data_IF_711149798517
#
_entry.id   IF_711149798517
#
_cell.length_a   1.000
_cell.length_b   1.000
_cell.length_c   1.000
_cell.angle_alpha   90.00
_cell.angle_beta   90.00
_cell.angle_gamma   90.00
#
_symmetry.space_group_name_H-M   'P 1'
#
loop_
_entity.id
_entity.type
_entity.pdbx_description
1 polymer ?
#
# COMPACT_ATOMS: atom_id res chain seq x y z
N UNK A 1 28.62 -36.82 -42.47
CA UNK A 1 27.37 -36.72 -41.68
C UNK A 1 27.43 -35.19 -40.70
N UNK A 2 27.07 -34.42 -40.99
CA UNK A 2 27.10 -33.63 -40.50
C UNK A 2 25.90 -32.98 -39.24
N UNK A 3 26.20 -33.33 -38.11
CA UNK A 3 25.22 -33.29 -37.07
C UNK A 3 24.78 -31.78 -36.45
N UNK A 4 24.14 -31.01 -36.94
CA UNK A 4 23.69 -29.74 -37.16
C UNK A 4 23.25 -29.87 -35.12
N UNK A 5 23.94 -28.92 -34.35
CA UNK A 5 23.84 -28.14 -33.75
C UNK A 5 22.64 -26.87 -33.59
N UNK A 6 21.47 -27.90 -33.22
CA UNK A 6 20.11 -27.09 -33.04
C UNK A 6 20.54 -26.77 -31.73
N UNK A 7 20.82 -25.78 -31.39
CA UNK A 7 20.84 -24.83 -29.75
C UNK A 7 18.97 -24.67 -30.16
N UNK A 8 18.49 -25.23 -29.13
CA UNK A 8 16.76 -24.89 -29.25
C UNK A 8 16.81 -23.47 -28.18
N UNK A 9 16.35 -22.62 -29.17
CA UNK A 9 16.66 -20.97 -28.67
C UNK A 9 15.11 -20.94 -27.71
N UNK A 10 15.36 -21.75 -26.27
CA UNK A 10 14.65 -21.00 -25.01
C UNK A 10 14.75 -19.80 -25.37
N UNK A 11 13.28 -19.09 -25.41
CA UNK A 11 12.82 -17.63 -25.33
C UNK A 11 13.83 -17.02 -24.06
N UNK A 12 14.93 -16.52 -24.54
CA UNK A 12 15.11 -15.87 -22.78
C UNK A 12 14.79 -14.78 -22.31
N UNK A 13 14.58 -15.00 -20.87
CA UNK A 13 13.31 -14.95 -20.07
C UNK A 13 14.08 -13.61 -19.78
N UNK A 14 13.87 -12.37 -20.45
CA UNK A 14 14.25 -11.22 -20.74
C UNK A 14 14.84 -10.99 -18.75
N UNK A 15 16.31 -10.76 -19.33
CA UNK A 15 17.09 -10.37 -18.54
C UNK A 15 16.79 -9.12 -17.69
N UNK A 16 16.20 -8.88 -16.54
CA UNK A 16 15.50 -7.73 -16.04
C UNK A 16 16.17 -7.86 -14.68
N UNK A 17 17.28 -6.52 -15.22
CA UNK A 17 17.75 -6.43 -13.79
C UNK A 17 17.37 -5.34 -12.68
N UNK A 18 16.37 -4.68 -13.11
CA UNK A 18 15.70 -3.53 -12.12
C UNK A 18 14.24 -3.68 -11.97
N UNK A 19 13.83 -4.84 -11.98
CA UNK A 19 11.87 -4.88 -12.26
C UNK A 19 11.46 -5.04 -10.83
N UNK A 20 10.05 -4.58 -10.79
CA UNK A 20 9.47 -4.54 -9.25
C UNK A 20 8.54 -5.80 -9.38
N UNK A 21 8.47 -6.80 -8.77
CA UNK A 21 7.33 -8.02 -9.56
C UNK A 21 6.07 -7.47 -8.58
N UNK A 22 4.87 -7.20 -9.36
CA UNK A 22 3.22 -7.17 -8.83
C UNK A 22 2.96 -8.55 -8.16
N UNK A 23 2.08 -8.07 -7.54
CA UNK A 23 1.46 -9.35 -6.44
C UNK A 23 0.86 -9.98 -7.20
N UNK A 24 0.27 -10.01 -8.96
CA UNK A 24 -0.27 -10.64 -9.85
C UNK A 24 1.10 -11.67 -10.07
N UNK A 25 2.04 -10.99 -10.43
CA UNK A 25 3.30 -12.20 -10.84
C UNK A 25 3.96 -13.19 -10.06
N UNK A 26 4.05 -12.32 -8.15
CA UNK A 26 4.24 -13.21 -7.72
C UNK A 26 3.31 -14.40 -7.30
N UNK A 27 1.85 -13.83 -7.33
CA UNK A 27 1.34 -15.22 -7.54
C UNK A 27 1.46 -16.62 -8.25
N UNK A 28 1.58 -15.82 -9.53
CA UNK A 28 1.93 -16.68 -10.71
C UNK A 28 3.05 -17.57 -10.34
N UNK A 29 4.06 -17.24 -10.04
CA UNK A 29 4.97 -18.06 -9.40
C UNK A 29 4.94 -18.77 -8.08
N UNK A 30 4.20 -18.34 -7.51
CA UNK A 30 3.63 -19.42 -6.66
C UNK A 30 3.02 -20.38 -7.24
N UNK A 31 1.89 -20.78 -8.07
CA UNK A 31 0.96 -21.30 -8.46
C UNK A 31 2.01 -22.39 -9.11
N UNK A 32 3.28 -21.79 -9.76
CA UNK A 32 3.80 -23.03 -10.69
C UNK A 32 4.92 -23.83 -9.84
N UNK A 33 4.84 -22.69 -8.82
CA UNK A 33 5.73 -23.67 -7.57
C UNK A 33 4.73 -24.91 -6.91
N UNK A 34 3.93 -24.35 -7.10
CA UNK A 34 2.52 -25.44 -5.89
C UNK A 34 2.15 -26.71 -7.31
N UNK A 35 2.49 -26.91 -8.31
CA UNK A 35 2.24 -27.65 -9.01
C UNK A 35 3.20 -29.04 -8.97
N UNK A 36 3.97 -28.53 -8.47
CA UNK A 36 5.13 -29.63 -8.10
C UNK A 36 6.68 -29.43 -8.24
N UNK A 37 7.04 -28.16 -8.99
CA UNK A 37 8.27 -28.23 -8.73
C UNK A 37 9.42 -27.63 -7.64
N UNK A 38 10.50 -27.82 -7.63
CA UNK A 38 11.69 -27.53 -6.65
C UNK A 38 11.73 -25.93 -6.90
N UNK A 39 11.99 -25.40 -5.05
CA UNK A 39 11.98 -24.43 -5.30
C UNK A 39 13.54 -23.78 -5.81
N UNK A 40 14.29 -24.38 -5.90
CA UNK A 40 15.65 -24.03 -6.77
C UNK A 40 15.36 -23.83 -8.41
N UNK A 41 14.49 -24.71 -8.92
CA UNK A 41 14.08 -25.13 -10.16
C UNK A 41 13.29 -23.61 -10.58
N UNK A 42 12.29 -23.40 -9.76
CA UNK A 42 11.44 -22.45 -10.40
C UNK A 42 12.27 -20.96 -9.76
N UNK A 43 13.39 -21.21 -9.09
CA UNK A 43 14.23 -19.68 -8.89
C UNK A 43 14.77 -19.81 -10.17
N UNK A 44 15.12 -20.61 -10.70
CA UNK A 44 16.26 -20.38 -11.80
C UNK A 44 15.22 -19.98 -12.95
N UNK A 45 14.67 -20.88 -13.13
CA UNK A 45 13.53 -20.56 -14.48
C UNK A 45 13.07 -18.75 -14.53
N UNK A 46 12.66 -18.49 -13.17
CA UNK A 46 12.12 -17.23 -13.20
C UNK A 46 13.69 -15.97 -12.81
N UNK A 47 14.46 -16.36 -12.79
CA UNK A 47 16.10 -15.45 -12.55
C UNK A 47 15.30 -15.08 -10.96
N UNK A 48 15.00 -15.49 -10.03
CA UNK A 48 14.50 -15.10 -8.79
C UNK A 48 15.72 -15.91 -7.60
N UNK A 49 15.69 -15.21 -6.69
CA UNK A 49 16.28 -15.70 -5.49
C UNK A 49 15.68 -16.80 -4.91
N UNK A 50 16.06 -18.00 -4.32
CA UNK A 50 14.81 -18.85 -3.84
C UNK A 50 14.68 -18.30 -2.43
N UNK A 51 15.53 -17.09 -1.67
CA UNK A 51 15.15 -16.48 -0.69
C UNK A 51 13.45 -15.68 -0.99
N UNK A 52 13.36 -14.84 -1.96
CA UNK A 52 12.73 -14.12 -2.30
C UNK A 52 11.10 -15.04 -2.50
N UNK A 53 11.63 -15.99 -3.29
CA UNK A 53 10.26 -17.04 -3.40
C UNK A 53 9.60 -17.69 -1.77
N UNK A 54 10.62 -17.95 -1.14
CA UNK A 54 10.16 -18.49 0.40
C UNK A 54 9.39 -17.14 0.65
N UNK A 55 10.00 -16.03 1.02
CA UNK A 55 9.20 -14.76 1.39
C UNK A 55 8.11 -14.43 0.47
N UNK A 56 7.40 -15.08 -0.76
CA UNK A 56 6.68 -14.44 -1.41
C UNK A 56 5.85 -15.90 -1.03
N UNK A 57 5.91 -17.05 -0.78
CA UNK A 57 5.47 -18.17 -0.30
C UNK A 57 4.32 -17.86 0.95
N UNK A 58 5.72 -17.71 2.11
CA UNK A 58 5.10 -16.99 3.37
C UNK A 58 4.53 -15.52 3.70
N UNK A 59 4.58 -14.79 2.49
CA UNK A 59 3.18 -14.17 2.27
C UNK A 59 2.25 -14.22 1.31
N UNK A 60 1.91 -15.32 0.83
CA UNK A 60 0.83 -16.08 0.17
C UNK A 60 -0.43 -15.02 0.24
N UNK A 61 -0.91 -15.20 1.62
CA UNK A 61 -2.36 -14.99 2.24
C UNK A 61 -2.48 -13.32 2.19
N UNK A 62 -0.95 -12.56 2.27
CA UNK A 62 -1.09 -11.22 2.02
C UNK A 62 -1.23 -11.09 0.89
N UNK A 63 -0.54 -11.52 -0.34
CA UNK A 63 -0.49 -11.38 -2.04
C UNK A 63 -2.05 -11.44 -2.23
N UNK A 64 -2.76 -12.31 -1.92
CA UNK A 64 -4.03 -13.11 -2.27
C UNK A 64 -5.06 -11.42 -1.97
N UNK A 65 -4.82 -10.57 -0.74
CA UNK A 65 -5.76 -9.54 0.19
C UNK A 65 -5.55 -8.63 -1.26
N UNK A 66 -4.39 -8.21 -1.52
CA UNK A 66 -3.72 -7.43 -2.28
C UNK A 66 -4.03 -7.06 -3.85
N UNK A 67 -4.30 -5.08 -4.53
CA UNK A 67 -5.10 -5.11 -5.73
C UNK A 67 -3.62 -5.87 -6.48
N UNK A 68 -3.84 -6.54 -7.74
CA UNK A 68 -3.15 -7.16 -8.55
C UNK A 68 -1.72 -6.37 -9.34
N UNK A 69 -1.64 -5.60 -9.26
CA UNK A 69 -0.22 -4.36 -9.89
C UNK A 69 -0.24 -3.82 -8.09
N UNK A 70 -0.13 -4.07 -7.05
CA UNK A 70 0.71 -3.95 -6.14
C UNK A 70 1.50 -4.64 -5.99
N UNK A 71 3.10 -3.66 -6.21
CA UNK A 71 4.57 -4.15 -5.75
C UNK A 71 5.18 -4.19 -4.60
N UNK A 72 4.21 -3.74 -3.69
CA UNK A 72 5.10 -3.38 -2.24
C UNK A 72 4.13 -3.76 -1.55
N UNK A 73 4.10 -5.09 -0.52
CA UNK A 73 3.08 -5.31 0.53
C UNK A 73 3.14 -4.49 1.20
N UNK A 74 3.86 -4.07 1.45
CA UNK A 74 4.43 -2.96 2.73
C UNK A 74 4.76 -1.05 2.42
N UNK A 75 3.44 -0.76 1.40
CA UNK A 75 3.59 0.54 1.07
C UNK A 75 3.94 1.62 2.42
N UNK A 76 4.96 1.79 2.74
CA UNK A 76 5.23 2.99 3.38
C UNK A 76 5.89 2.86 5.32
N UNK A 77 6.14 3.73 5.98
CA UNK A 77 6.74 3.90 7.26
C UNK A 77 5.58 3.41 8.63
N UNK A 78 5.51 2.38 9.64
CA UNK A 78 4.65 2.21 10.61
C UNK A 78 4.66 3.41 11.14
N UNK A 79 3.09 3.77 11.64
CA UNK A 79 2.53 4.64 12.47
C UNK A 79 3.11 4.57 13.66
N UNK A 80 3.89 6.01 14.02
CA UNK A 80 4.69 5.70 15.07
C UNK A 80 3.73 6.00 16.83
N UNK A 81 2.85 6.59 16.26
CA UNK A 81 1.60 6.33 17.24
C UNK A 81 0.40 5.27 16.63
N UNK A 82 -0.27 4.47 16.48
CA UNK A 82 -1.27 3.38 15.97
C UNK A 82 -2.59 3.92 16.78
N UNK A 83 -2.27 3.73 18.42
CA UNK A 83 -3.61 3.90 18.81
C UNK A 83 -4.17 5.33 18.68
N UNK A 84 -2.90 6.38 18.62
CA UNK A 84 -3.65 7.74 18.63
C UNK A 84 -4.37 7.56 17.14
N UNK A 85 -3.46 7.27 15.96
CA UNK A 85 -3.74 7.23 14.76
C UNK A 85 -5.52 6.17 14.29
N UNK A 86 -5.82 5.54 15.22
CA UNK A 86 -6.94 4.53 15.20
C UNK A 86 -8.19 5.64 15.84
N UNK A 87 -7.75 6.71 16.73
CA UNK A 87 -9.21 7.64 17.29
C UNK A 87 -9.59 8.27 16.26
N UNK A 88 -7.95 8.90 15.74
CA UNK A 88 -8.33 9.67 14.97
C UNK A 88 -8.76 9.78 13.59
N UNK A 89 -9.06 8.48 12.88
CA UNK A 89 -9.56 8.05 11.85
C UNK A 89 -11.34 8.04 12.52
N UNK A 90 -11.61 7.62 13.39
CA UNK A 90 -12.64 7.35 13.60
C UNK A 90 -13.29 8.55 13.82
N UNK A 91 -12.93 9.81 14.22
CA UNK A 91 -13.26 11.05 14.59
C UNK A 91 -13.42 11.39 13.04
N UNK A 92 -12.12 10.99 11.90
CA UNK A 92 -13.09 11.55 10.77
C UNK A 92 -13.65 11.00 9.71
N UNK A 93 -14.01 10.38 10.20
CA UNK A 93 -15.37 9.28 9.37
C UNK A 93 -16.42 9.93 9.93
N UNK A 94 -16.75 10.16 11.51
CA UNK A 94 -17.39 10.63 11.90
C UNK A 94 -18.00 12.13 11.28
N UNK A 95 -16.47 12.94 11.37
CA UNK A 95 -16.89 14.18 10.71
C UNK A 95 -17.26 14.07 9.18
N UNK A 96 -16.99 13.32 8.50
CA UNK A 96 -17.63 12.65 7.53
C UNK A 96 -18.98 12.34 7.32
N UNK A 97 -19.33 11.65 7.80
CA UNK A 97 -20.47 11.36 8.04
C UNK A 97 -21.75 12.52 8.34
N UNK A 98 -21.02 13.46 8.98
CA UNK A 98 -22.02 14.55 9.19
C UNK A 98 -21.87 15.78 8.57
N UNK A 99 -20.86 15.32 6.93
CA UNK A 99 -20.81 16.24 5.86
C UNK A 99 -19.91 17.44 5.96
N UNK A 100 -19.31 17.63 7.56
CA UNK A 100 -18.31 18.31 7.81
C UNK A 100 -17.00 18.31 6.90
N UNK A 101 -16.43 19.52 6.66
CA UNK A 101 -15.19 19.64 5.81
C UNK A 101 -14.22 19.52 6.75
N UNK A 102 -13.20 18.27 7.23
CA UNK A 102 -11.73 18.05 7.56
C UNK A 102 -10.86 18.54 6.83
N UNK A 103 -10.12 19.71 7.56
CA UNK A 103 -9.08 20.02 6.94
C UNK A 103 -7.76 19.22 7.82
N UNK A 104 -6.71 19.16 6.91
CA UNK A 104 -5.40 19.04 7.51
C UNK A 104 -5.18 19.68 8.81
N UNK A 105 -5.54 21.13 9.16
CA UNK A 105 -5.15 21.56 10.34
C UNK A 105 -6.06 21.54 11.54
N UNK A 106 -7.52 21.15 11.08
CA UNK A 106 -8.22 20.18 11.97
C UNK A 106 -7.52 18.96 12.52
N UNK A 107 -7.40 18.35 11.60
CA UNK A 107 -6.63 16.24 11.97
C UNK A 107 -5.36 17.01 12.63
N UNK A 108 -4.43 17.87 12.86
CA UNK A 108 -3.27 18.23 13.63
C UNK A 108 -3.67 19.05 14.62
N UNK A 109 -4.72 19.80 15.28
CA UNK A 109 -5.60 20.22 16.08
C UNK A 109 -6.31 19.08 17.29
N UNK A 110 -6.78 18.22 16.37
CA UNK A 110 -7.42 17.08 16.80
C UNK A 110 -6.35 15.94 17.44
N UNK A 111 -5.23 15.99 16.79
CA UNK A 111 -4.23 15.08 17.32
C UNK A 111 -3.34 15.55 18.21
N UNK A 112 -2.98 17.07 18.91
CA UNK A 112 -2.52 17.74 19.85
C UNK A 112 -3.40 17.42 20.81
N UNK A 113 -4.96 17.77 20.72
CA UNK A 113 -5.81 17.34 21.71
C UNK A 113 -5.27 15.89 22.37
N UNK A 114 -5.34 14.93 21.31
CA UNK A 114 -5.63 13.55 21.62
C UNK A 114 -4.14 13.00 22.38
N UNK A 115 -3.10 14.07 22.21
CA UNK A 115 -1.77 13.72 23.00
C UNK A 115 -1.72 13.89 24.46
N UNK A 116 -2.78 14.86 24.50
CA UNK A 116 -2.50 15.58 25.96
C UNK A 116 -3.20 14.43 27.18
N UNK A 117 -4.21 13.29 26.49
CA UNK A 117 -4.73 12.45 27.54
C UNK A 117 -3.76 11.54 28.25
N UNK A 118 -3.84 11.32 29.49
CA UNK A 118 -3.24 10.05 30.40
C UNK A 118 -2.82 8.64 29.95
N UNK A 119 -4.09 8.86 29.06
CA UNK A 119 -3.92 7.12 28.43
C UNK A 119 -2.63 7.14 27.34
N UNK A 120 -2.48 8.20 26.57
CA UNK A 120 -1.58 8.51 25.12
C UNK A 120 -0.49 8.87 26.16
N UNK A 121 0.03 9.47 27.06
CA UNK A 121 1.18 9.69 27.93
C UNK A 121 1.50 8.27 28.49
N UNK A 122 0.79 7.48 28.80
CA UNK A 122 1.65 6.42 29.56
C UNK A 122 1.93 5.57 28.45
N UNK A 123 1.39 5.41 27.28
CA UNK A 123 1.94 4.24 26.44
C UNK A 123 2.98 5.29 25.37
N UNK A 124 2.88 6.31 25.53
CA UNK A 124 3.89 7.09 24.64
C UNK A 124 4.69 8.21 25.32
N UNK A 125 5.65 8.27 26.15
CA UNK A 125 6.12 9.45 27.02
C UNK A 125 6.69 10.74 25.77
N UNK A 126 6.99 10.36 24.62
CA UNK A 126 7.49 11.44 23.77
C UNK A 126 6.46 11.72 23.41
N UNK A 127 5.44 11.79 23.13
CA UNK A 127 4.09 12.27 22.54
C UNK A 127 3.62 13.66 23.18
N UNK A 128 3.89 14.09 24.21
CA UNK A 128 3.90 15.30 25.39
C UNK A 128 4.46 16.09 24.61
N UNK A 129 5.77 16.08 23.80
CA UNK A 129 6.16 16.91 22.58
C UNK A 129 6.15 16.85 21.47
N UNK A 130 5.41 15.59 20.94
CA UNK A 130 4.87 15.60 19.70
C UNK A 130 4.03 17.10 18.79
N UNK A 131 5.02 17.81 17.85
CA UNK A 131 4.59 18.82 17.43
C UNK A 131 3.21 18.59 16.28
N UNK A 132 3.10 17.47 15.47
CA UNK A 132 2.60 16.58 14.77
C UNK A 132 2.39 17.55 13.44
N UNK A 133 3.47 17.60 13.22
CA UNK A 133 4.13 18.22 12.27
C UNK A 133 3.02 18.27 10.33
N UNK A 134 3.14 18.94 9.76
CA UNK A 134 3.21 18.65 8.35
C UNK A 134 3.09 17.90 7.63
N UNK A 135 4.38 17.02 7.53
CA UNK A 135 4.24 15.89 7.02
C UNK A 135 4.12 14.75 7.82
N UNK A 136 3.61 14.60 9.10
CA UNK A 136 3.09 13.76 10.24
C UNK A 136 1.80 13.55 9.33
N UNK A 137 0.91 14.66 9.13
CA UNK A 137 -0.14 14.38 8.58
C UNK A 137 -0.76 14.08 7.14
N UNK A 138 0.51 14.50 6.43
CA UNK A 138 0.69 14.19 5.22
C UNK A 138 0.41 12.41 5.02
N UNK A 139 1.32 11.68 6.13
CA UNK A 139 1.91 10.51 6.45
C UNK A 139 0.34 9.63 6.67
N UNK A 140 -0.09 10.19 7.49
CA UNK A 140 -1.42 9.87 8.31
C UNK A 140 -2.23 9.61 6.84
N UNK A 141 -2.54 10.99 6.43
CA UNK A 141 -3.81 11.03 5.10
C UNK A 141 -3.23 9.61 4.16
N UNK A 142 -2.17 9.74 4.19
CA UNK A 142 -1.59 8.69 2.79
C UNK A 142 -1.61 6.96 3.68
N UNK A 143 -1.75 6.66 4.52
CA UNK A 143 -1.72 5.55 5.19
C UNK A 143 -2.93 4.64 5.43
N UNK A 144 -4.06 6.15 5.33
CA UNK A 144 -5.75 5.82 5.39
C UNK A 144 -6.30 6.41 4.78
N UNK A 145 -5.61 6.89 3.27
CA UNK A 145 -5.96 6.58 2.39
C UNK A 145 -7.11 8.20 2.18
N UNK A 146 -6.92 9.34 2.91
CA UNK A 146 -7.94 10.05 3.01
C UNK A 146 -7.27 11.14 1.72
N UNK A 147 -8.24 11.45 1.26
CA UNK A 147 -8.25 12.76 0.60
C UNK A 147 -8.51 14.02 1.11
N UNK A 148 -8.46 14.87 0.82
CA UNK A 148 -9.24 16.56 1.21
C UNK A 148 -10.72 16.95 0.41
N UNK A 149 -10.91 15.89 -0.76
CA UNK A 149 -12.16 16.59 -1.63
C UNK A 149 -13.04 16.10 -0.79
N UNK A 150 -14.33 16.85 -0.90
CA UNK A 150 -15.22 16.93 -0.78
C UNK A 150 -16.50 16.34 -1.83
N UNK A 151 -17.17 14.79 -1.97
CA UNK A 151 -17.98 14.35 -2.71
C UNK A 151 -18.99 15.66 -3.01
N UNK A 152 -19.42 15.89 -4.08
CA UNK A 152 -20.07 17.12 -4.44
C UNK A 152 -21.34 16.63 -4.50
N UNK A 153 -22.37 16.94 -3.84
CA UNK A 153 -23.81 16.54 -3.91
C UNK A 153 -24.48 17.22 -5.07
N UNK A 154 -24.29 18.27 -5.65
CA UNK A 154 -25.08 19.20 -6.60
C UNK A 154 -24.23 19.15 -7.93
N UNK A 155 -25.29 18.43 -8.94
CA UNK A 155 -24.51 18.38 -10.14
C UNK A 155 -24.24 19.71 -10.80
N UNK A 156 -22.98 20.15 -11.70
CA UNK A 156 -23.23 21.09 -12.19
C UNK A 156 -24.12 21.39 -13.23
N UNK A 157 -24.96 23.19 -12.63
CA UNK A 157 -26.42 23.05 -14.10
C UNK A 157 -25.50 23.52 -15.08
N UNK A 158 -25.92 23.01 -15.72
CA UNK A 158 -25.45 23.42 -17.87
C UNK A 158 -25.77 24.97 -17.78
N UNK A 159 -25.07 25.38 -18.68
CA UNK A 159 -24.91 26.60 -19.20
C UNK A 159 -26.38 26.97 -19.86
N UNK A 160 -27.06 27.84 -19.54
CA UNK A 160 -28.23 28.56 -20.54
C UNK A 160 -28.22 28.30 -22.11
N UNK A 161 -27.04 28.74 -22.28
CA UNK A 161 -27.17 28.84 -23.77
C UNK A 161 -26.47 27.79 -24.13
N UNK A 162 -26.35 26.09 -23.95
CA UNK A 162 -26.29 25.13 -24.61
C UNK A 162 -27.40 24.94 -25.65
N UNK A 163 -27.00 24.30 -26.41
CA UNK A 163 -27.52 23.65 -27.53
C UNK A 163 -26.69 22.76 -28.17
N UNK A 164 -27.90 21.70 -28.37
CA UNK A 164 -27.88 20.25 -28.36
C UNK A 164 -27.03 20.17 -30.20
#
# INVERSE_FOLDING_TARGET
MARGNFEIRHARVTSKRNWHWSAREKLMIIMYYESGHSKRSTADKFNIQPKQLREWINNKEKLLNVAPYTQRLNTGARPKYPYLEAELIEWVKEARSQLKTVTRYMVQAKARLLAKKESYQANYPDIKNAKFSQKWVDGFMSRHKLVNRRKTTVAQRLPKDYVE
#
